data_IF_228256607859
#
_entry.id   IF_228256607859
#
_cell.length_a   1.000
_cell.length_b   1.000
_cell.length_c   1.000
_cell.angle_alpha   90.00
_cell.angle_beta   90.00
_cell.angle_gamma   90.00
#
_symmetry.space_group_name_H-M   'P 1'
#
loop_
_entity.id
_entity.type
_entity.pdbx_description
1 polymer ?
#
# COMPACT_ATOMS: atom_id res chain seq x y z
N UNK A 1 13.06 -35.25 36.36
CA UNK A 1 13.68 -34.07 36.31
C UNK A 1 14.84 -33.84 36.94
N UNK A 2 15.83 -33.56 35.75
CA UNK A 2 17.63 -34.07 36.47
C UNK A 2 17.72 -32.12 36.84
N UNK A 3 18.82 -32.30 37.51
CA UNK A 3 19.25 -31.10 38.63
C UNK A 3 20.64 -31.06 38.50
N UNK A 4 20.27 -29.89 37.37
CA UNK A 4 21.62 -29.47 36.83
C UNK A 4 21.65 -27.76 36.38
N UNK A 5 21.03 -27.36 37.33
CA UNK A 5 20.98 -25.80 37.83
C UNK A 5 21.20 -25.16 39.24
N UNK A 6 22.40 -24.24 38.95
CA UNK A 6 23.18 -23.16 39.76
C UNK A 6 22.71 -21.95 39.79
N UNK A 7 22.66 -21.35 41.18
CA UNK A 7 22.35 -20.18 41.21
C UNK A 7 23.40 -19.16 42.24
N UNK A 8 24.14 -18.05 42.03
CA UNK A 8 25.05 -17.40 42.78
C UNK A 8 24.02 -16.38 43.22
N UNK A 9 24.17 -16.46 45.18
CA UNK A 9 23.55 -15.58 45.90
C UNK A 9 24.51 -15.09 46.88
N UNK A 10 24.91 -13.62 47.02
CA UNK A 10 25.71 -13.26 47.59
C UNK A 10 27.24 -13.80 47.49
N UNK A 11 27.73 -14.28 46.20
CA UNK A 11 29.30 -15.18 46.08
C UNK A 11 29.28 -16.71 46.49
N UNK A 12 27.83 -16.77 46.82
CA UNK A 12 27.54 -18.43 46.91
C UNK A 12 27.23 -19.08 46.07
N UNK A 13 27.50 -20.33 45.64
CA UNK A 13 26.63 -21.33 44.76
C UNK A 13 25.84 -21.91 45.26
N UNK A 14 24.35 -21.80 45.26
CA UNK A 14 23.16 -22.98 45.56
C UNK A 14 22.70 -23.67 44.67
N UNK A 15 22.59 -24.88 44.63
CA UNK A 15 22.16 -25.99 44.01
C UNK A 15 22.61 -27.23 44.02
N UNK A 16 22.20 -28.37 43.27
CA UNK A 16 21.74 -28.10 42.28
C UNK A 16 20.31 -28.15 42.52
N UNK A 17 19.83 -27.70 40.98
CA UNK A 17 18.87 -27.58 40.89
C UNK A 17 17.36 -28.16 39.79
N UNK A 18 16.75 -28.21 39.48
CA UNK A 18 15.89 -28.26 38.71
C UNK A 18 15.64 -27.34 37.32
N UNK A 19 15.18 -26.98 36.35
CA UNK A 19 14.92 -26.21 35.62
C UNK A 19 13.59 -25.55 35.83
N UNK A 20 12.68 -25.84 36.57
CA UNK A 20 11.42 -25.85 36.90
C UNK A 20 11.45 -25.20 38.29
N UNK A 21 12.30 -24.93 39.12
CA UNK A 21 12.71 -24.22 40.53
C UNK A 21 13.37 -22.69 40.00
N UNK A 22 14.80 -23.46 39.13
CA UNK A 22 14.60 -21.76 38.64
C UNK A 22 13.79 -20.84 38.08
N UNK A 23 12.71 -21.22 37.03
CA UNK A 23 11.41 -20.53 36.90
C UNK A 23 10.48 -20.04 38.12
N UNK A 24 10.01 -21.04 38.71
CA UNK A 24 9.61 -20.50 40.29
C UNK A 24 10.30 -19.60 40.96
N UNK A 25 11.48 -19.79 41.30
CA UNK A 25 12.57 -18.89 41.91
C UNK A 25 12.46 -17.54 41.53
N UNK A 26 12.28 -17.77 39.63
CA UNK A 26 12.41 -16.07 38.92
C UNK A 26 11.23 -15.41 39.03
N UNK A 27 9.81 -16.40 39.01
CA UNK A 27 8.45 -15.94 38.76
C UNK A 27 7.64 -15.06 40.45
N UNK A 28 8.67 -16.12 41.23
CA UNK A 28 7.83 -15.34 42.91
C UNK A 28 9.09 -14.47 43.24
N UNK A 29 9.73 -14.10 42.30
CA UNK A 29 10.84 -12.94 42.83
C UNK A 29 12.01 -12.91 43.74
N UNK A 30 12.09 -14.49 44.03
CA UNK A 30 13.20 -14.80 44.70
C UNK A 30 14.93 -15.06 44.21
N UNK A 31 14.86 -14.71 42.91
CA UNK A 31 15.87 -14.52 42.37
C UNK A 31 15.77 -13.49 41.00
N UNK A 32 17.24 -11.98 41.36
CA UNK A 32 16.57 -11.01 40.48
C UNK A 32 17.15 -11.22 39.23
N UNK A 33 16.67 -11.01 37.74
CA UNK A 33 16.59 -10.77 36.58
C UNK A 33 18.16 -11.24 35.83
N UNK A 34 19.01 -10.05 36.87
CA UNK A 34 20.76 -10.01 37.02
C UNK A 34 21.77 -11.16 37.90
N UNK A 35 20.53 -12.05 38.32
CA UNK A 35 21.23 -12.68 39.43
C UNK A 35 22.06 -13.95 38.25
N UNK A 36 23.54 -14.07 38.44
CA UNK A 36 24.20 -15.17 37.47
C UNK A 36 23.75 -16.61 38.41
N UNK A 37 23.62 -17.21 37.08
CA UNK A 37 22.80 -18.84 36.54
C UNK A 37 24.05 -19.35 36.12
N UNK A 38 24.02 -20.81 36.45
CA UNK A 38 24.66 -21.15 35.57
C UNK A 38 23.92 -23.09 35.16
N UNK A 39 24.63 -23.44 34.27
CA UNK A 39 24.07 -24.68 33.78
C UNK A 39 24.94 -25.81 33.63
N UNK A 40 24.65 -26.60 34.75
CA UNK A 40 26.18 -28.45 34.24
C UNK A 40 25.90 -28.20 32.67
N UNK A 41 27.14 -27.86 32.10
CA UNK A 41 27.65 -28.01 30.75
C UNK A 41 27.78 -26.60 30.07
N UNK A 42 27.15 -26.10 30.60
CA UNK A 42 27.72 -24.59 30.16
C UNK A 42 29.00 -24.05 30.40
N UNK A 43 29.66 -22.96 29.39
CA UNK A 43 31.57 -22.58 29.54
C UNK A 43 31.44 -21.30 30.59
N UNK A 44 29.93 -20.28 30.62
CA UNK A 44 30.20 -19.29 31.86
C UNK A 44 28.94 -19.33 32.60
N UNK A 45 29.02 -18.72 33.60
CA UNK A 45 27.77 -17.97 34.43
C UNK A 45 26.98 -16.52 33.10
N UNK A 46 25.66 -17.19 33.77
CA UNK A 46 25.09 -15.75 32.66
C UNK A 46 24.15 -15.71 33.86
N UNK A 47 23.66 -13.99 33.35
CA UNK A 47 22.44 -13.95 34.27
C UNK A 47 20.89 -14.44 34.09
N UNK A 48 20.31 -13.99 35.34
CA UNK A 48 18.89 -15.18 34.88
C UNK A 48 18.07 -15.04 33.51
N UNK A 49 17.66 -13.23 33.14
CA UNK A 49 17.08 -13.27 32.05
C UNK A 49 17.76 -14.32 30.78
N UNK A 50 18.85 -13.61 30.91
CA UNK A 50 19.84 -14.65 29.69
C UNK A 50 19.80 -16.23 28.91
N UNK A 51 19.24 -17.12 30.32
CA UNK A 51 19.00 -18.62 30.37
C UNK A 51 17.44 -18.67 30.81
N UNK A 52 16.79 -17.88 31.24
CA UNK A 52 15.42 -18.32 31.90
C UNK A 52 14.32 -19.09 30.71
N UNK A 53 14.73 -18.39 29.34
CA UNK A 53 13.86 -19.40 28.62
C UNK A 53 14.54 -20.68 27.93
N UNK A 54 15.82 -21.01 28.45
CA UNK A 54 16.56 -22.22 28.27
C UNK A 54 16.13 -23.08 29.45
N UNK A 55 15.78 -22.56 30.47
CA UNK A 55 15.38 -23.59 31.68
C UNK A 55 13.94 -23.89 30.92
N UNK A 56 13.03 -22.60 30.66
CA UNK A 56 11.55 -23.18 29.89
C UNK A 56 11.61 -23.99 29.49
N UNK A 57 12.36 -24.19 27.85
CA UNK A 57 12.07 -25.06 26.81
C UNK A 57 12.59 -26.49 27.84
N UNK A 58 13.43 -26.47 28.14
CA UNK A 58 13.61 -27.83 29.34
C UNK A 58 12.80 -27.93 30.45
N UNK A 59 12.47 -27.60 30.73
CA UNK A 59 11.19 -27.98 31.90
C UNK A 59 9.77 -28.28 30.78
N UNK A 60 9.81 -27.22 29.41
CA UNK A 60 8.73 -27.77 28.68
C UNK A 60 9.02 -29.71 27.95
N UNK A 61 10.39 -29.49 27.86
CA UNK A 61 10.58 -30.66 27.24
C UNK A 61 10.59 -31.63 27.91
N UNK A 62 10.89 -31.89 29.11
CA UNK A 62 10.42 -32.98 30.28
C UNK A 62 9.48 -33.14 30.48
N UNK A 63 8.32 -32.40 30.61
CA UNK A 63 6.93 -32.34 30.34
C UNK A 63 6.34 -32.89 29.21
N UNK A 64 6.66 -32.78 28.31
CA UNK A 64 6.40 -33.12 27.12
C UNK A 64 7.11 -34.60 26.34
N UNK A 65 8.37 -35.40 27.28
CA UNK A 65 8.76 -36.48 27.28
C UNK A 65 7.88 -37.36 27.87
N UNK A 66 7.55 -36.63 29.56
CA UNK A 66 6.58 -37.55 30.14
C UNK A 66 5.15 -37.74 29.90
N UNK A 67 4.57 -37.08 28.76
CA UNK A 67 3.11 -36.42 28.37
C UNK A 67 3.14 -37.89 27.19
N UNK A 68 3.92 -38.04 26.62
CA UNK A 68 4.08 -39.15 25.88
C UNK A 68 4.31 -40.76 26.06
N UNK A 69 5.31 -40.83 27.22
CA UNK A 69 5.41 -42.18 28.10
C UNK A 69 4.50 -42.93 28.30
N UNK A 70 3.21 -41.90 29.04
CA UNK A 70 2.42 -42.36 30.30
C UNK A 70 0.60 -42.14 29.49
N UNK A 71 0.50 -43.11 29.05
CA UNK A 71 -1.39 -43.20 28.41
C UNK A 71 -2.10 -42.68 29.98
N UNK A 72 -2.05 -41.68 31.27
CA UNK A 72 -2.19 -41.98 31.92
C UNK A 72 -2.13 -40.19 32.68
N UNK A 73 -3.63 -39.90 33.51
CA UNK A 73 -3.66 -38.89 33.84
C UNK A 73 -2.27 -37.55 34.32
N UNK A 74 -2.41 -36.46 33.80
CA UNK A 74 -1.46 -35.08 34.27
C UNK A 74 -2.06 -35.00 36.24
N UNK A 75 -0.75 -35.13 36.55
CA UNK A 75 -0.43 -35.00 38.09
C UNK A 75 -1.59 -33.71 38.85
N UNK A 76 -2.02 -34.54 39.99
CA UNK A 76 -3.32 -33.81 40.39
C UNK A 76 -2.59 -33.11 41.08
N UNK A 77 -2.61 -31.52 41.49
CA UNK A 77 -2.09 -30.95 42.35
C UNK A 77 -2.85 -30.55 43.75
N UNK A 78 -2.27 -30.33 45.04
CA UNK A 78 -3.06 -30.18 45.76
C UNK A 78 -4.18 -29.29 46.19
N UNK A 79 -5.03 -29.25 45.98
CA UNK A 79 -6.30 -27.72 46.48
C UNK A 79 -6.16 -27.53 48.49
N UNK A 80 -5.64 -26.19 48.35
CA UNK A 80 -5.67 -26.01 49.45
C UNK A 80 -7.08 -24.96 49.91
N UNK A 81 -7.85 -26.00 51.23
CA UNK A 81 -8.82 -25.36 51.37
C UNK A 81 -8.62 -24.16 52.06
N UNK A 82 -9.37 -22.52 51.60
CA UNK A 82 -8.82 -21.21 52.72
C UNK A 82 -10.05 -21.08 52.62
N UNK A 83 -10.26 -20.56 54.35
CA UNK A 83 -11.31 -20.48 55.13
C UNK A 83 -11.94 -19.12 54.51
N UNK A 84 -13.26 -19.32 54.53
CA UNK A 84 -14.60 -18.22 54.13
C UNK A 84 -14.51 -16.41 54.79
N UNK A 85 -14.53 -15.78 54.02
CA UNK A 85 -15.59 -14.86 54.56
C UNK A 85 -16.61 -14.16 53.22
N UNK A 86 -17.95 -14.24 53.49
CA UNK A 86 -18.89 -13.98 52.36
C UNK A 86 -19.79 -12.45 52.58
N UNK A 87 -19.11 -11.73 51.62
CA UNK A 87 -20.13 -10.76 51.28
C UNK A 87 -20.30 -10.29 50.29
N UNK A 88 -21.60 -9.59 49.62
CA UNK A 88 -22.07 -8.68 48.53
C UNK A 88 -23.04 -9.91 47.61
N UNK A 89 -24.13 -9.12 47.70
CA UNK A 89 -25.14 -9.12 46.86
C UNK A 89 -24.71 -8.75 45.18
N UNK A 90 -25.57 -9.90 43.86
CA UNK A 90 -26.14 -9.02 42.90
C UNK A 90 -27.18 -8.33 42.58
N UNK A 91 -27.02 -7.37 41.75
CA UNK A 91 -28.29 -6.78 40.95
C UNK A 91 -27.55 -5.93 39.92
N UNK A 92 -27.54 -5.98 38.94
CA UNK A 92 -27.96 -4.94 37.77
C UNK A 92 -28.28 -5.21 36.11
N UNK A 93 -29.16 -5.78 35.70
CA UNK A 93 -29.37 -6.01 34.36
C UNK A 93 -30.32 -4.83 33.09
N UNK A 94 -30.09 -4.30 32.53
CA UNK A 94 -30.10 -3.11 31.59
C UNK A 94 -31.49 -3.38 30.91
N UNK A 95 -31.75 -2.61 30.14
CA UNK A 95 -33.92 -2.79 29.96
C UNK A 95 -33.31 -2.02 27.99
N UNK A 96 -33.85 -2.91 27.40
CA UNK A 96 -33.72 -2.37 25.95
C UNK A 96 -34.76 -1.47 24.75
N UNK A 97 -34.35 -0.79 23.70
CA UNK A 97 -34.90 -0.34 22.33
C UNK A 97 -36.27 0.42 22.33
N UNK A 98 -36.52 1.17 21.64
CA UNK A 98 -37.32 1.46 20.52
C UNK A 98 -36.97 2.09 19.46
N UNK A 99 -37.40 1.78 18.06
CA UNK A 99 -37.37 3.08 16.98
C UNK A 99 -38.73 3.57 16.83
N UNK A 100 -38.50 4.71 15.75
CA UNK A 100 -40.16 4.83 15.23
C UNK A 100 -39.54 5.77 14.18
N UNK A 101 -39.00 6.08 13.15
CA UNK A 101 -40.25 6.32 11.90
C UNK A 101 -41.61 7.63 12.03
N UNK A 102 -41.32 8.63 11.03
CA UNK A 102 -42.11 8.68 9.83
C UNK A 102 -41.64 10.09 9.35
N UNK A 103 -41.65 10.03 7.76
CA UNK A 103 -42.48 10.97 7.24
C UNK A 103 -42.79 12.30 7.10
N UNK A 104 -42.84 13.37 5.73
CA UNK A 104 -43.37 12.78 4.36
C UNK A 104 -43.53 14.14 3.93
N UNK A 105 -42.95 14.11 2.17
CA UNK A 105 -44.00 15.28 1.50
C UNK A 105 -43.27 16.74 0.91
N UNK A 106 -43.32 17.37 0.15
CA UNK A 106 -44.05 17.02 -0.95
C UNK A 106 -43.99 18.24 -2.10
N UNK A 107 -44.07 18.24 -3.66
CA UNK A 107 -44.16 19.19 -4.60
C UNK A 107 -43.33 20.48 -5.04
N UNK A 108 -43.16 20.85 -6.54
CA UNK A 108 -43.66 20.68 -7.25
C UNK A 108 -43.74 21.66 -8.70
N UNK A 109 -43.17 21.48 -9.81
CA UNK A 109 -43.42 22.56 -11.25
C UNK A 109 -42.42 23.92 -11.40
N UNK A 110 -42.66 24.08 -12.45
CA UNK A 110 -43.11 23.92 -13.84
C UNK A 110 -42.49 25.08 -14.49
N UNK A 111 -42.16 24.95 -15.94
CA UNK A 111 -42.70 25.53 -16.64
C UNK A 111 -41.48 26.46 -17.67
N UNK A 112 -41.16 26.44 -18.63
CA UNK A 112 -41.15 27.10 -19.95
C UNK A 112 -40.46 28.54 -20.48
N UNK A 113 -39.84 28.68 -21.22
CA UNK A 113 -39.77 28.40 -22.48
C UNK A 113 -38.67 29.84 -23.60
N UNK A 114 -38.50 29.15 -24.87
CA UNK A 114 -38.11 30.58 -25.89
C UNK A 114 -37.14 30.24 -26.82
N UNK A 115 -37.81 30.70 -27.96
CA UNK A 115 -36.68 30.45 -29.15
C UNK A 115 -36.17 31.49 -30.27
N UNK A 116 -34.94 31.51 -30.48
CA UNK A 116 -34.87 32.67 -32.12
C UNK A 116 -34.16 31.92 -32.69
N UNK A 117 -34.74 32.04 -34.27
CA UNK A 117 -33.41 31.57 -35.62
C UNK A 117 -33.29 32.80 -35.96
N UNK A 118 -32.03 32.74 -37.25
CA UNK A 118 -31.54 33.77 -38.24
C UNK A 118 -31.24 32.63 -39.14
N UNK A 119 -31.68 32.77 -40.28
CA UNK A 119 -31.34 32.64 -41.77
C UNK A 119 -30.91 33.77 -42.66
N UNK A 120 -30.20 33.61 -43.21
CA UNK A 120 -29.50 34.68 -44.41
C UNK A 120 -29.33 33.78 -45.69
N UNK A 121 -29.95 33.58 -46.73
CA UNK A 121 -29.89 33.42 -47.84
C UNK A 121 -29.61 35.07 -49.22
N UNK A 122 -28.55 35.19 -50.04
CA UNK A 122 -28.93 36.18 -51.00
C UNK A 122 -28.21 35.62 -52.11
N UNK A 123 -29.26 35.46 -52.99
CA UNK A 123 -29.11 35.17 -54.22
C UNK A 123 -28.69 36.40 -54.88
N UNK A 124 -27.71 36.25 -56.12
CA UNK A 124 -27.41 37.36 -57.14
C UNK A 124 -27.43 36.73 -58.45
N UNK A 125 -28.25 37.19 -59.23
CA UNK A 125 -28.08 36.69 -60.61
C UNK A 125 -27.23 38.07 -61.13
N UNK A 126 -26.55 37.63 -62.12
CA UNK A 126 -25.66 38.19 -63.16
C UNK A 126 -26.51 38.54 -64.60
N UNK A 127 -26.86 39.41 -65.24
CA UNK A 127 -26.80 39.49 -66.47
C UNK A 127 -25.86 40.44 -67.20
N UNK A 128 -25.66 39.92 -68.51
CA UNK A 128 -24.54 40.02 -69.45
C UNK A 128 -24.50 41.37 -70.24
N UNK A 129 -22.73 41.85 -70.39
CA UNK A 129 -22.66 42.45 -71.69
C UNK A 129 -21.53 43.54 -71.07
N UNK A 130 -20.13 42.93 -71.82
CA UNK A 130 -18.85 43.83 -71.02
C UNK A 130 -18.47 44.67 -71.97
N UNK A 131 -17.83 45.64 -71.04
CA UNK A 131 -17.35 47.09 -71.43
C UNK A 131 -16.15 46.94 -70.79
N UNK A 132 -15.18 47.11 -71.03
CA UNK A 132 -13.43 47.56 -70.81
C UNK A 132 -13.10 47.54 -69.21
N UNK A 133 -14.44 48.06 -68.37
CA UNK A 133 -14.13 47.79 -67.46
C UNK A 133 -13.81 46.63 -66.66
N UNK A 134 -14.58 45.40 -67.32
CA UNK A 134 -14.10 43.87 -66.73
C UNK A 134 -12.65 43.31 -66.61
N UNK A 135 -11.62 43.37 -67.82
CA UNK A 135 -10.69 43.56 -67.87
C UNK A 135 -9.89 44.19 -66.92
N UNK A 136 -10.37 45.24 -66.83
CA UNK A 136 -9.40 45.94 -65.29
C UNK A 136 -9.91 45.40 -64.00
N UNK A 137 -10.62 45.32 -64.01
CA UNK A 137 -11.42 44.20 -62.81
C UNK A 137 -10.51 43.04 -62.46
N UNK A 138 -10.88 41.97 -63.82
CA UNK A 138 -9.84 40.94 -63.96
C UNK A 138 -8.69 41.29 -63.42
N UNK A 139 -8.16 42.16 -64.05
CA UNK A 139 -6.30 42.04 -63.74
C UNK A 139 -6.30 42.71 -62.53
N UNK A 140 -6.94 43.47 -61.67
CA UNK A 140 -6.88 43.46 -60.34
C UNK A 140 -7.05 42.19 -59.37
N UNK A 141 -8.24 41.95 -59.80
CA UNK A 141 -8.57 40.62 -59.00
C UNK A 141 -7.13 40.09 -59.63
N UNK A 142 -6.53 39.02 -60.92
CA UNK A 142 -5.95 38.29 -60.84
C UNK A 142 -4.53 39.20 -60.38
N UNK A 143 -4.38 39.87 -59.95
CA UNK A 143 -2.92 40.38 -59.16
C UNK A 143 -3.05 40.26 -57.74
N UNK A 144 -4.16 40.33 -57.32
CA UNK A 144 -4.94 40.44 -56.06
C UNK A 144 -4.72 38.65 -55.98
N UNK A 145 -5.29 38.12 -56.40
CA UNK A 145 -5.10 36.45 -56.35
C UNK A 145 -3.43 36.37 -56.69
N UNK A 146 -2.80 36.73 -57.30
CA UNK A 146 -1.36 36.45 -57.40
C UNK A 146 -0.76 37.44 -56.27
N UNK A 147 -0.86 37.95 -55.65
CA UNK A 147 -0.03 38.42 -54.89
C UNK A 147 -0.89 38.06 -53.26
N UNK A 148 -1.78 37.42 -52.92
CA UNK A 148 -2.31 36.70 -52.29
C UNK A 148 -1.82 34.97 -51.95
N UNK A 149 -1.76 34.69 -53.75
CA UNK A 149 -1.18 33.31 -53.74
C UNK A 149 0.24 33.74 -53.42
N UNK A 150 1.25 34.31 -53.98
CA UNK A 150 2.48 34.70 -53.46
C UNK A 150 2.59 34.79 -51.75
N UNK A 151 1.88 35.06 -50.99
CA UNK A 151 1.28 36.18 -49.84
C UNK A 151 1.66 34.30 -49.29
N UNK A 152 0.36 33.50 -49.85
CA UNK A 152 0.41 32.30 -48.88
C UNK A 152 1.60 31.16 -49.11
N UNK A 153 2.08 31.39 -50.17
CA UNK A 153 3.31 30.56 -50.87
C UNK A 153 4.66 30.99 -49.82
N UNK A 154 4.74 31.96 -49.67
CA UNK A 154 5.65 32.72 -48.67
C UNK A 154 5.49 32.00 -47.32
N UNK A 155 4.53 32.03 -46.91
CA UNK A 155 4.24 31.25 -45.67
C UNK A 155 4.74 32.14 -44.50
N UNK A 156 4.13 31.38 -43.13
CA UNK A 156 5.39 31.97 -41.95
C UNK A 156 7.05 31.80 -41.91
N UNK A 157 7.54 32.89 -41.44
CA UNK A 157 9.05 32.85 -41.36
C UNK A 157 9.31 31.45 -40.57
N UNK A 158 10.14 30.73 -40.86
CA UNK A 158 10.74 29.97 -39.83
C UNK A 158 11.29 29.92 -39.30
N UNK A 159 11.89 30.19 -37.92
CA UNK A 159 12.77 30.43 -36.96
C UNK A 159 14.19 29.77 -36.87
N UNK A 160 15.16 29.48 -36.56
CA UNK A 160 16.26 28.52 -36.35
C UNK A 160 16.13 28.44 -35.43
N UNK A 161 16.08 27.07 -35.40
CA UNK A 161 16.26 26.24 -33.62
C UNK A 161 17.72 26.31 -33.23
N UNK A 162 17.39 26.83 -32.63
CA UNK A 162 18.54 26.59 -31.51
C UNK A 162 18.77 26.20 -30.10
N UNK A 163 19.32 24.61 -29.74
CA UNK A 163 18.90 23.51 -29.16
C UNK A 163 19.58 24.57 -27.82
N UNK A 164 18.61 24.59 -26.91
CA UNK A 164 19.42 25.14 -25.26
C UNK A 164 18.27 24.33 -24.39
N UNK A 165 19.66 23.73 -22.92
CA UNK A 165 19.51 23.25 -21.71
C UNK A 165 19.48 21.71 -21.63
N UNK A 166 20.20 21.36 -23.08
CA UNK A 166 20.47 20.13 -23.37
C UNK A 166 21.32 19.10 -22.52
N UNK A 167 21.17 17.73 -22.12
CA UNK A 167 22.04 16.78 -21.22
C UNK A 167 23.29 16.56 -22.61
N UNK A 168 24.60 16.70 -22.45
CA UNK A 168 25.24 16.07 -23.33
C UNK A 168 24.97 14.89 -24.26
N UNK A 169 24.90 13.62 -23.30
CA UNK A 169 24.41 12.50 -23.49
C UNK A 169 23.38 12.63 -24.66
N UNK A 170 21.88 13.21 -24.23
CA UNK A 170 20.79 13.46 -25.58
C UNK A 170 21.52 14.49 -27.03
N UNK A 171 22.37 15.33 -26.79
CA UNK A 171 22.41 16.40 -27.77
C UNK A 171 23.77 14.98 -28.59
N UNK A 172 24.52 14.32 -28.12
CA UNK A 172 25.46 13.08 -28.70
C UNK A 172 24.16 12.23 -29.77
N UNK A 173 23.53 11.64 -29.00
CA UNK A 173 22.35 11.33 -29.59
C UNK A 173 21.80 12.08 -30.55
N UNK A 174 21.69 13.18 -30.90
CA UNK A 174 20.46 13.94 -31.70
C UNK A 174 21.49 14.18 -32.96
N UNK A 175 22.69 14.65 -32.50
CA UNK A 175 23.69 14.51 -33.56
C UNK A 175 23.92 13.38 -34.37
N UNK A 176 23.72 12.24 -33.83
CA UNK A 176 23.38 11.33 -34.99
C UNK A 176 22.73 11.22 -36.42
N UNK A 177 23.02 10.26 -37.48
CA UNK A 177 22.35 10.83 -38.79
C UNK A 177 20.61 9.57 -38.21
N UNK A 178 19.56 10.41 -39.31
CA UNK A 178 18.17 9.89 -38.50
C UNK A 178 18.01 9.00 -39.83
N UNK A 179 17.59 7.79 -40.13
CA UNK A 179 17.45 6.72 -41.31
C UNK A 179 15.77 7.65 -41.67
N UNK A 180 15.59 7.24 -42.94
CA UNK A 180 14.38 7.40 -43.83
C UNK A 180 13.02 7.79 -43.22
N UNK A 181 12.93 6.32 -42.24
CA UNK A 181 11.37 5.51 -41.39
C UNK A 181 11.25 6.27 -40.23
N UNK A 182 12.53 6.64 -39.72
CA UNK A 182 13.01 7.13 -38.00
C UNK A 182 12.95 9.02 -37.70
N UNK A 183 12.36 8.78 -36.38
CA UNK A 183 12.49 10.23 -35.78
C UNK A 183 13.50 10.18 -34.39
N UNK A 184 14.19 11.07 -34.10
CA UNK A 184 15.29 11.14 -33.13
C UNK A 184 14.31 12.64 -32.40
N UNK A 185 13.69 11.95 -30.71
CA UNK A 185 13.11 13.25 -29.70
C UNK A 185 14.43 13.02 -28.75
N UNK A 186 14.62 14.46 -28.37
CA UNK A 186 14.91 14.85 -26.82
C UNK A 186 14.17 15.97 -26.51
N UNK A 187 14.35 16.51 -24.91
CA UNK A 187 13.71 17.20 -24.37
C UNK A 187 15.14 18.25 -23.70
N UNK A 188 14.41 19.10 -23.16
CA UNK A 188 15.05 19.95 -22.61
C UNK A 188 15.27 19.68 -20.72
N UNK A 189 16.49 20.19 -20.34
CA UNK A 189 16.88 19.69 -18.77
C UNK A 189 15.37 19.80 -17.65
N UNK A 190 14.84 21.31 -18.36
CA UNK A 190 13.26 21.61 -17.51
C UNK A 190 12.73 20.54 -18.25
N UNK A 191 12.15 19.79 -18.97
CA UNK A 191 11.10 18.96 -19.82
C UNK A 191 9.99 20.26 -20.16
N UNK A 192 10.58 21.45 -20.55
CA UNK A 192 9.58 22.63 -20.72
C UNK A 192 9.64 23.09 -22.56
N UNK A 193 10.72 22.07 -22.81
CA UNK A 193 10.89 22.09 -24.89
C UNK A 193 11.07 20.66 -25.27
N UNK A 194 10.81 20.14 -25.96
CA UNK A 194 10.71 18.91 -26.95
C UNK A 194 11.36 19.57 -28.26
N UNK A 195 12.63 18.81 -28.92
CA UNK A 195 12.94 18.68 -29.81
C UNK A 195 13.23 17.54 -31.08
N UNK A 196 12.46 17.51 -32.20
CA UNK A 196 12.84 16.55 -32.81
C UNK A 196 13.43 16.65 -34.21
N UNK A 197 14.22 15.53 -34.53
CA UNK A 197 14.88 14.96 -35.72
C UNK A 197 14.21 14.23 -36.75
N UNK A 198 13.74 15.29 -37.64
CA UNK A 198 13.40 14.35 -39.18
C UNK A 198 14.53 14.16 -40.01
N UNK A 199 14.53 12.88 -41.10
CA UNK A 199 15.31 12.27 -41.82
C UNK A 199 15.34 13.26 -43.08
N UNK A 200 14.30 14.40 -43.18
CA UNK A 200 14.23 15.30 -44.99
C UNK A 200 14.36 16.84 -44.49
N UNK A 201 14.54 17.51 -45.23
CA UNK A 201 15.29 18.88 -44.84
C UNK A 201 14.29 19.92 -45.22
N UNK A 202 12.55 19.31 -45.50
CA UNK A 202 11.74 19.81 -46.03
C UNK A 202 10.92 20.35 -45.27
N UNK A 203 10.01 21.52 -45.66
CA UNK A 203 8.75 21.94 -44.79
C UNK A 203 8.25 21.56 -44.74
N UNK A 204 7.96 20.98 -43.10
CA UNK A 204 6.68 19.97 -42.44
C UNK A 204 5.72 20.88 -42.10
N UNK A 205 4.49 20.46 -41.20
CA UNK A 205 3.74 20.71 -39.97
C UNK A 205 3.35 19.33 -39.36
N UNK A 206 4.03 19.41 -38.22
CA UNK A 206 4.15 17.84 -37.16
C UNK A 206 3.33 18.25 -36.45
N UNK A 207 1.91 17.73 -36.35
CA UNK A 207 1.11 16.69 -34.86
C UNK A 207 1.50 15.99 -33.65
N UNK A 208 2.07 16.15 -32.60
CA UNK A 208 2.53 15.24 -31.82
C UNK A 208 1.69 14.32 -30.77
N UNK A 209 1.40 13.41 -30.40
CA UNK A 209 0.32 13.48 -29.25
C UNK A 209 1.39 12.45 -28.92
N UNK A 210 2.14 12.59 -27.52
CA UNK A 210 2.52 12.02 -26.69
C UNK A 210 2.04 11.63 -25.46
N UNK A 211 1.74 10.14 -24.95
CA UNK A 211 1.35 9.19 -24.12
C UNK A 211 1.75 8.16 -23.19
N UNK A 212 1.95 9.28 -22.18
CA UNK A 212 3.20 8.36 -21.16
C UNK A 212 1.73 6.89 -20.25
N UNK A 213 3.17 5.97 -20.05
CA UNK A 213 2.75 4.89 -19.48
C UNK A 213 3.40 5.61 -17.75
N UNK A 214 1.94 5.15 -17.10
CA UNK A 214 2.57 5.64 -15.31
C UNK A 214 3.64 4.52 -14.53
N UNK A 215 4.91 4.91 -14.29
CA UNK A 215 5.94 4.22 -13.37
C UNK A 215 5.95 4.71 -12.26
N UNK A 216 6.72 4.06 -11.68
CA UNK A 216 6.80 4.18 -9.68
C UNK A 216 7.06 5.23 -9.50
N UNK A 217 8.13 6.22 -10.09
CA UNK A 217 8.04 7.66 -9.43
C UNK A 217 7.48 8.79 -9.82
N UNK A 218 6.37 8.51 -10.70
CA UNK A 218 5.66 9.64 -11.49
C UNK A 218 4.35 8.54 -11.65
N UNK A 219 3.12 8.48 -10.84
CA UNK A 219 2.01 7.54 -10.84
C UNK A 219 0.92 8.66 -12.16
N UNK A 220 1.04 9.33 -12.44
CA UNK A 220 0.13 10.19 -13.17
C UNK A 220 0.06 9.81 -14.37
N UNK A 221 -1.01 9.54 -15.25
CA UNK A 221 -1.20 9.50 -16.96
C UNK A 221 -0.92 10.88 -17.33
N UNK A 222 -0.09 11.20 -18.25
CA UNK A 222 0.05 12.38 -19.00
C UNK A 222 -0.26 12.06 -20.62
N UNK A 223 -0.62 13.22 -20.79
CA UNK A 223 -1.44 13.32 -22.25
C UNK A 223 -1.00 14.69 -22.92
N UNK A 224 -0.15 14.69 -23.69
CA UNK A 224 0.07 16.04 -24.21
C UNK A 224 0.36 16.18 -25.74
N UNK A 225 -0.45 17.09 -26.31
CA UNK A 225 -0.25 17.45 -27.97
C UNK A 225 0.67 18.46 -28.35
N UNK A 226 0.89 18.23 -28.88
CA UNK A 226 1.93 19.34 -29.42
C UNK A 226 2.05 19.53 -31.06
N UNK A 227 2.18 21.24 -31.89
CA UNK A 227 1.63 21.27 -33.04
C UNK A 227 2.80 22.25 -33.36
N UNK A 228 3.35 22.02 -34.52
CA UNK A 228 4.41 22.91 -34.77
C UNK A 228 4.81 22.61 -36.28
N UNK A 229 5.56 23.76 -36.87
CA UNK A 229 6.10 23.78 -38.18
C UNK A 229 7.19 24.34 -38.55
N UNK A 230 7.89 23.41 -38.99
CA UNK A 230 9.76 23.54 -39.08
C UNK A 230 9.97 23.11 -40.18
N UNK A 231 11.24 23.79 -40.52
CA UNK A 231 12.09 23.70 -42.30
C UNK A 231 13.65 23.07 -41.29
N UNK A 232 14.53 22.34 -42.28
CA UNK A 232 15.55 22.13 -42.19
C UNK A 232 15.49 21.01 -41.46
N UNK A 233 15.06 20.14 -40.98
CA UNK A 233 15.03 19.12 -39.69
C UNK A 233 14.82 18.83 -38.75
N UNK A 234 14.78 20.08 -38.42
CA UNK A 234 14.62 20.01 -36.62
C UNK A 234 13.51 21.04 -36.47
N UNK A 235 13.00 20.74 -35.28
CA UNK A 235 11.61 21.02 -35.20
C UNK A 235 11.74 21.61 -33.08
N UNK A 236 11.25 22.51 -32.75
CA UNK A 236 11.22 22.63 -31.91
C UNK A 236 9.71 22.94 -31.23
N UNK A 237 9.26 22.57 -30.03
CA UNK A 237 7.89 22.80 -29.46
C UNK A 237 8.16 23.05 -28.26
N UNK A 238 7.61 24.13 -27.86
CA UNK A 238 7.55 25.05 -26.75
C UNK A 238 6.11 24.86 -26.14
N UNK A 239 5.20 25.24 -26.76
CA UNK A 239 3.69 24.90 -26.03
C UNK A 239 3.12 23.97 -26.47
N UNK A 240 3.65 22.90 -24.93
CA UNK A 240 2.64 21.77 -24.63
C UNK A 240 1.56 22.13 -24.45
N UNK A 241 0.67 21.55 -25.48
CA UNK A 241 -0.65 21.77 -24.44
C UNK A 241 -0.51 19.98 -24.22
N UNK A 242 -0.97 19.94 -22.45
CA UNK A 242 -1.54 18.85 -21.67
C UNK A 242 -3.35 18.62 -21.65
N UNK A 243 -3.35 17.43 -22.27
CA UNK A 243 -4.89 17.15 -21.86
C UNK A 243 -5.54 16.64 -20.58
N UNK A 244 -4.23 16.01 -20.30
CA UNK A 244 -4.45 15.07 -19.41
C UNK A 244 -2.45 14.88 -17.73
N UNK A 245 -3.15 15.30 -16.84
CA UNK A 245 -1.48 15.26 -16.08
C UNK A 245 -1.22 17.03 -16.07
N UNK A 246 -0.81 17.23 -15.00
CA UNK A 246 -0.35 18.81 -14.35
C UNK A 246 0.63 19.53 -15.19
N UNK A 247 1.55 17.94 -15.40
CA UNK A 247 3.24 18.67 -16.25
C UNK A 247 3.95 17.50 -16.78
N UNK A 248 4.35 18.10 -18.06
CA UNK A 248 5.19 17.18 -18.53
C UNK A 248 6.51 16.66 -17.70
N UNK A 249 6.56 15.29 -17.41
CA UNK A 249 6.83 15.08 -16.60
C UNK A 249 8.33 13.58 -17.28
N UNK A 250 9.45 12.93 -16.67
CA UNK A 250 10.20 12.01 -17.51
C UNK A 250 9.59 10.67 -17.06
N UNK A 251 9.65 10.07 -18.56
CA UNK A 251 9.58 8.32 -18.21
C UNK A 251 9.25 8.11 -19.86
N UNK A 252 8.85 6.77 -20.07
CA UNK A 252 7.98 6.56 -21.52
C UNK A 252 7.16 7.04 -21.75
N UNK A 253 7.15 7.31 -23.41
CA UNK A 253 6.12 7.71 -24.42
C UNK A 253 5.91 7.12 -24.92
N UNK A 254 4.33 6.31 -25.68
CA UNK A 254 4.08 6.35 -26.76
C UNK A 254 3.59 7.51 -27.58
N UNK A 255 4.48 7.71 -28.81
CA UNK A 255 4.65 9.15 -29.50
C UNK A 255 4.00 8.57 -30.51
N UNK A 256 2.65 9.30 -31.22
CA UNK A 256 2.23 9.19 -32.74
C UNK A 256 2.52 10.64 -33.24
N UNK A 257 3.43 10.67 -34.13
CA UNK A 257 4.08 11.46 -35.16
C UNK A 257 2.84 11.53 -36.17
N UNK A 258 1.95 13.03 -36.72
CA UNK A 258 1.49 12.99 -37.60
C UNK A 258 2.29 14.28 -38.31
N UNK A 259 2.43 14.46 -39.84
CA UNK A 259 3.33 15.28 -40.87
C UNK A 259 2.58 15.49 -42.02
N UNK A 260 2.68 16.64 -42.19
CA UNK A 260 2.27 16.56 -43.54
C UNK A 260 3.13 17.85 -44.74
N UNK A 261 3.54 17.57 -45.61
CA UNK A 261 4.44 18.32 -46.15
C UNK A 261 3.52 19.52 -47.02
N UNK A 262 4.93 20.43 -46.74
CA UNK A 262 3.99 22.31 -47.29
C UNK A 262 4.62 22.60 -48.36
N UNK A 263 5.20 21.96 -49.11
CA UNK A 263 5.89 22.43 -50.52
C UNK A 263 4.55 22.72 -51.55
N UNK A 264 4.81 23.65 -52.11
CA UNK A 264 3.90 24.25 -53.45
C UNK A 264 3.48 23.35 -54.30
N UNK A 265 4.14 22.34 -54.68
CA UNK A 265 3.73 21.21 -55.56
C UNK A 265 2.82 20.10 -54.58
N UNK A 266 3.03 20.02 -53.38
CA UNK A 266 2.03 19.10 -52.10
C UNK A 266 1.00 20.07 -52.06
N UNK A 267 1.23 21.07 -52.03
CA UNK A 267 -0.52 21.78 -51.50
C UNK A 267 -1.31 22.04 -53.23
N UNK A 268 -0.63 21.79 -53.93
CA UNK A 268 -1.88 21.39 -55.35
C UNK A 268 -2.14 20.23 -55.52
N UNK A 269 -1.62 19.03 -55.57
CA UNK A 269 -1.86 17.77 -55.05
C UNK A 269 -3.35 17.66 -54.00
N UNK A 270 -3.12 18.06 -52.91
CA UNK A 270 -4.04 17.75 -51.87
C UNK A 270 -5.31 18.65 -52.26
N UNK A 271 -4.76 19.59 -53.04
CA UNK A 271 -6.29 20.51 -53.75
C UNK A 271 -6.90 19.68 -54.80
N UNK A 272 -6.21 19.17 -55.51
CA UNK A 272 -6.82 17.86 -56.73
C UNK A 272 -7.32 16.86 -56.28
N UNK A 273 -7.60 16.39 -54.94
CA UNK A 273 -8.49 15.19 -54.82
C UNK A 273 -7.14 13.73 -54.90
N UNK A 274 -6.09 13.92 -55.07
CA UNK A 274 -4.83 12.74 -55.09
C UNK A 274 -4.35 13.18 -53.51
N UNK A 275 -5.05 12.58 -53.17
CA UNK A 275 -4.36 12.10 -51.81
C UNK A 275 -3.66 13.18 -50.24
N UNK A 276 -4.12 13.05 -49.53
CA UNK A 276 -2.98 13.35 -48.32
C UNK A 276 -2.15 12.65 -48.29
N UNK A 277 -0.69 13.69 -48.19
CA UNK A 277 0.55 12.93 -47.95
C UNK A 277 0.74 13.40 -47.07
N UNK A 278 -0.50 12.66 -45.64
CA UNK A 278 -0.27 13.06 -44.24
C UNK A 278 0.26 11.47 -43.57
N UNK A 279 1.67 11.70 -43.18
CA UNK A 279 1.49 9.95 -42.93
C UNK A 279 2.04 9.98 -41.27
N UNK A 280 1.79 8.83 -40.82
CA UNK A 280 1.78 8.88 -39.33
C UNK A 280 2.38 7.49 -38.91
N UNK A 281 3.55 8.08 -37.71
CA UNK A 281 4.70 7.16 -36.88
C UNK A 281 3.96 7.03 -36.21
N UNK A 282 4.20 5.83 -35.49
CA UNK A 282 4.24 4.90 -33.78
C UNK A 282 5.25 4.98 -33.46
N UNK A 283 5.84 5.43 -32.40
CA UNK A 283 7.43 5.34 -32.28
C UNK A 283 7.14 5.02 -30.44
N UNK A 284 7.76 4.14 -29.78
CA UNK A 284 8.25 4.20 -28.10
C UNK A 284 9.22 5.15 -27.77
N UNK A 285 9.63 6.19 -27.25
CA UNK A 285 10.47 7.03 -26.82
C UNK A 285 10.55 6.90 -25.31
N UNK A 286 11.65 6.93 -24.88
CA UNK A 286 12.37 7.52 -23.53
C UNK A 286 12.50 8.95 -23.79
N UNK A 287 11.71 9.43 -22.70
CA UNK A 287 12.08 10.92 -22.70
C UNK A 287 12.33 11.20 -21.58
N UNK A 288 13.59 11.59 -20.91
CA UNK A 288 14.29 11.65 -19.75
C UNK A 288 15.51 13.05 -19.82
N UNK A 289 15.53 14.21 -18.71
CA UNK A 289 16.51 15.29 -19.20
C UNK A 289 18.00 14.42 -18.94
N UNK A 290 18.08 13.45 -17.92
CA UNK A 290 19.66 12.83 -18.10
C UNK A 290 19.79 11.52 -19.09
N UNK A 291 20.35 10.63 -18.39
CA UNK A 291 20.47 9.40 -19.45
C UNK A 291 19.91 8.51 -18.98
N UNK A 292 19.23 7.95 -19.42
CA UNK A 292 17.97 6.04 -19.25
C UNK A 292 18.88 5.39 -17.76
N UNK A 293 20.34 5.28 -18.41
CA UNK A 293 20.49 4.49 -16.62
C UNK A 293 20.16 5.23 -15.28
N UNK A 294 20.71 6.86 -15.70
CA UNK A 294 20.69 7.30 -14.23
C UNK A 294 18.90 6.93 -13.76
N UNK A 295 17.84 7.55 -14.53
CA UNK A 295 16.60 7.22 -14.13
C UNK A 295 15.83 5.46 -14.00
N UNK A 296 16.79 4.96 -14.79
CA UNK A 296 16.64 3.31 -14.24
C UNK A 296 17.08 2.71 -12.63
N UNK A 297 18.06 3.66 -12.37
CA UNK A 297 18.84 3.59 -11.18
C UNK A 297 17.96 3.96 -10.11
N UNK A 298 17.70 5.80 -10.27
CA UNK A 298 16.47 6.09 -9.54
C UNK A 298 15.09 5.05 -9.16
N UNK A 299 14.65 4.68 -10.03
CA UNK A 299 13.46 3.49 -10.16
C UNK A 299 13.85 2.48 -9.37
N UNK A 300 14.63 1.71 -9.78
CA UNK A 300 15.15 0.59 -8.95
C UNK A 300 15.47 0.85 -7.46
N UNK A 301 15.95 1.88 -6.71
CA UNK A 301 16.17 2.56 -5.83
C UNK A 301 14.81 2.79 -5.08
N UNK A 302 13.95 2.85 -5.29
CA UNK A 302 12.80 2.98 -5.22
C UNK A 302 12.05 2.07 -4.69
N UNK A 303 12.32 0.90 -5.96
CA UNK A 303 11.55 -0.04 -5.57
C UNK A 303 11.81 -0.63 -4.48
N UNK A 304 13.44 -0.83 -4.32
CA UNK A 304 14.40 -1.46 -3.36
C UNK A 304 13.82 -1.00 -1.97
N UNK A 305 13.32 0.48 -1.88
CA UNK A 305 12.95 1.36 -0.62
C UNK A 305 11.56 0.52 -0.28
N UNK A 306 10.75 0.46 -1.32
CA UNK A 306 9.78 -0.03 -0.81
C UNK A 306 9.37 -1.51 -0.74
N UNK A 307 10.65 -2.46 -1.07
CA UNK A 307 9.92 -3.73 -1.14
C UNK A 307 10.73 -3.77 0.49
N UNK A 308 11.61 -3.42 1.13
CA UNK A 308 12.17 -3.08 2.22
C UNK A 308 11.82 -2.74 3.26
N UNK A 309 10.68 -1.68 2.93
CA UNK A 309 9.54 -0.98 3.92
C UNK A 309 8.34 -2.16 4.37
N UNK A 310 8.22 -2.47 3.04
CA UNK A 310 6.87 -3.68 3.08
C UNK A 310 7.78 -4.81 3.67
N UNK A 311 8.66 -5.70 3.48
CA UNK A 311 9.10 -6.73 4.97
C UNK A 311 8.93 -6.12 6.15
N UNK A 312 9.46 -5.05 5.92
CA UNK A 312 9.47 -4.67 8.03
C UNK A 312 8.20 -4.27 8.39
N UNK A 313 7.01 -3.94 7.42
CA UNK A 313 5.63 -4.04 8.10
C UNK A 313 5.63 -5.34 7.66
N UNK A 314 5.36 -6.08 7.65
CA UNK A 314 4.72 -7.52 7.56
C UNK A 314 5.99 -8.77 8.69
N UNK A 315 7.38 -8.19 8.33
CA UNK A 315 7.70 -8.47 9.86
C UNK A 315 7.58 -7.97 11.26
N UNK A 316 6.69 -6.73 11.38
CA UNK A 316 6.01 -6.46 12.74
C UNK A 316 4.48 -6.67 12.96
N UNK A 317 3.50 -6.71 11.00
CA UNK A 317 2.41 -7.51 11.73
C UNK A 317 2.66 -9.22 12.00
N UNK A 318 3.37 -9.65 11.66
CA UNK A 318 4.13 -11.16 12.23
C UNK A 318 4.39 -10.98 13.59
N UNK A 319 5.16 -10.10 13.97
CA UNK A 319 5.88 -9.98 15.67
C UNK A 319 4.32 -9.89 16.43
N UNK A 320 3.09 -8.94 15.96
CA UNK A 320 2.07 -8.92 16.72
C UNK A 320 1.14 -10.57 16.48
N UNK A 321 0.95 -10.95 16.06
CA UNK A 321 0.53 -12.22 15.80
C UNK A 321 0.93 -13.50 16.51
N UNK A 322 2.50 -13.36 16.71
CA UNK A 322 3.27 -14.11 17.85
C UNK A 322 2.94 -14.06 19.33
N UNK A 323 2.48 -12.64 19.15
CA UNK A 323 1.93 -11.81 21.00
C UNK A 323 0.79 -12.38 20.76
N UNK A 324 -0.37 -12.41 20.39
CA UNK A 324 -1.86 -12.65 20.32
C UNK A 324 -1.76 -14.11 20.45
N UNK A 325 -0.85 -15.13 19.77
CA UNK A 325 -0.43 -16.59 20.17
C UNK A 325 -0.02 -16.95 21.28
N UNK A 326 0.92 -16.38 21.80
CA UNK A 326 1.29 -16.60 23.70
C UNK A 326 0.59 -15.57 24.65
N UNK A 327 -0.46 -14.82 24.23
CA UNK A 327 -1.47 -14.29 24.63
C UNK A 327 -2.52 -15.17 25.10
N UNK A 328 -3.15 -15.97 23.89
CA UNK A 328 -4.19 -17.19 23.73
C UNK A 328 -3.50 -18.25 24.89
N UNK A 329 -2.17 -18.42 24.59
CA UNK A 329 -2.02 -19.95 25.67
C UNK A 329 -1.92 -18.97 27.10
N UNK A 330 -1.32 -18.26 27.26
CA UNK A 330 -1.55 -17.47 28.63
C UNK A 330 -2.49 -17.19 29.09
N UNK A 331 -3.65 -16.99 28.45
CA UNK A 331 -5.14 -16.67 28.68
C UNK A 331 -5.63 -18.33 29.67
N UNK A 332 -5.33 -19.91 28.64
CA UNK A 332 -5.65 -20.73 29.02
C UNK A 332 -5.00 -21.36 30.09
N UNK A 333 -3.75 -21.02 30.19
CA UNK A 333 -2.94 -21.52 31.57
C UNK A 333 -3.38 -20.65 32.79
N UNK A 334 -3.55 -19.58 32.93
CA UNK A 334 -4.62 -18.35 33.97
C UNK A 334 -5.84 -18.76 34.19
N UNK A 335 -6.11 -18.96 33.51
CA UNK A 335 -7.65 -19.85 33.10
C UNK A 335 -7.79 -20.92 34.11
N UNK A 336 -6.84 -22.09 34.09
CA UNK A 336 -6.50 -23.04 34.08
C UNK A 336 -6.20 -23.17 35.73
N UNK A 337 -5.58 -22.56 36.23
CA UNK A 337 -5.04 -22.38 37.60
C UNK A 337 -6.23 -21.58 38.56
N UNK A 338 -6.58 -20.55 37.52
CA UNK A 338 -8.24 -20.09 38.49
C UNK A 338 -9.03 -21.44 39.03
N UNK A 339 -9.30 -22.25 38.22
CA UNK A 339 -9.63 -23.23 38.60
C UNK A 339 -9.33 -24.42 39.87
N UNK A 340 -8.39 -23.93 40.15
CA UNK A 340 -7.93 -24.41 41.68
C UNK A 340 -8.89 -24.40 42.63
N UNK A 341 -9.47 -22.87 42.71
CA UNK A 341 -9.91 -22.29 43.95
C UNK A 341 -11.28 -23.56 44.13
N UNK A 342 -11.86 -22.83 45.34
CA UNK A 342 -13.00 -23.82 45.83
C UNK A 342 -14.23 -23.52 45.17
N UNK A 343 -14.49 -22.36 44.66
CA UNK A 343 -15.67 -21.43 44.23
C UNK A 343 -15.41 -21.09 43.11
N UNK A 344 -16.57 -21.07 42.20
CA UNK A 344 -16.11 -19.70 41.06
C UNK A 344 -16.09 -18.55 40.92
N UNK A 345 -16.75 -18.08 42.08
CA UNK A 345 -16.29 -17.07 42.32
C UNK A 345 -14.82 -16.53 43.46
N UNK A 346 -14.53 -17.25 43.66
CA UNK A 346 -13.07 -17.04 43.72
C UNK A 346 -12.03 -17.48 42.59
N UNK A 347 -12.42 -18.27 41.98
CA UNK A 347 -11.92 -18.35 40.39
C UNK A 347 -12.16 -17.50 40.05
N UNK A 348 -13.41 -16.59 39.54
CA UNK A 348 -13.60 -15.45 38.73
C UNK A 348 -12.39 -14.83 38.79
N UNK A 349 -12.48 -14.46 40.38
CA UNK A 349 -11.59 -13.08 40.98
C UNK A 349 -10.01 -13.09 40.71
N UNK A 350 -9.49 -14.38 41.09
CA UNK A 350 -8.33 -14.91 40.46
C UNK A 350 -8.04 -14.66 39.02
N UNK A 351 -9.03 -15.10 38.09
CA UNK A 351 -8.69 -15.10 36.89
C UNK A 351 -8.79 -13.94 36.26
N UNK A 352 -9.45 -12.61 36.58
CA UNK A 352 -9.42 -11.38 36.81
C UNK A 352 -8.63 -10.85 36.75
N UNK A 353 -7.76 -11.13 38.23
CA UNK A 353 -6.41 -10.94 38.31
C UNK A 353 -5.51 -10.61 37.86
N UNK A 354 -5.12 -11.95 37.38
CA UNK A 354 -4.26 -12.71 36.55
C UNK A 354 -4.04 -12.30 34.99
N UNK A 355 -5.38 -11.83 34.63
CA UNK A 355 -5.64 -11.44 33.42
C UNK A 355 -5.31 -9.87 33.15
N UNK A 356 -5.64 -9.27 34.55
CA UNK A 356 -5.68 -7.76 34.42
C UNK A 356 -4.02 -7.38 34.51
N UNK A 357 -3.21 -8.46 35.16
CA UNK A 357 -1.78 -8.24 35.42
C UNK A 357 -0.79 -8.76 34.55
N UNK A 358 -1.19 -9.44 33.77
CA UNK A 358 -0.42 -10.37 32.72
C UNK A 358 -0.50 -10.65 31.13
N UNK A 359 -2.17 -10.25 31.09
CA UNK A 359 -2.42 -10.32 29.89
C UNK A 359 -3.25 -9.16 29.16
N UNK A 360 -3.93 -8.31 29.71
CA UNK A 360 -4.85 -7.15 29.21
C UNK A 360 -3.47 -6.22 28.91
N UNK A 361 -2.54 -5.72 29.89
CA UNK A 361 -1.38 -4.89 29.24
C UNK A 361 -0.95 -4.85 27.93
N UNK A 362 -0.76 -5.95 27.44
CA UNK A 362 -0.12 -6.40 26.33
C UNK A 362 -1.43 -6.69 24.99
N UNK A 363 -2.41 -6.85 25.62
CA UNK A 363 -3.55 -7.15 24.87
C UNK A 363 -4.04 -5.53 24.45
N UNK A 364 -3.78 -4.86 24.76
CA UNK A 364 -4.35 -3.06 24.59
C UNK A 364 -3.27 -2.85 24.07
N UNK A 365 -2.35 -2.74 24.23
CA UNK A 365 -1.01 -2.03 23.13
C UNK A 365 -1.33 -2.71 21.87
N UNK A 366 -1.38 -4.08 21.79
CA UNK A 366 -1.94 -4.70 20.42
C UNK A 366 -3.00 -3.87 19.69
N UNK A 367 -4.26 -3.61 20.34
CA UNK A 367 -5.43 -3.53 19.86
C UNK A 367 -5.28 -1.73 19.75
N UNK A 368 -4.70 -1.11 20.78
CA UNK A 368 -4.46 0.28 20.58
C UNK A 368 -3.25 1.15 19.42
N UNK A 369 -2.29 -0.19 19.00
CA UNK A 369 -1.54 0.41 17.96
C UNK A 369 -2.22 0.54 16.49
N UNK A 370 -3.33 -0.16 16.52
CA UNK A 370 -4.23 -0.34 15.25
C UNK A 370 -4.71 1.36 15.07
N UNK A 371 -5.18 2.30 15.99
CA UNK A 371 -5.43 3.57 15.76
C UNK A 371 -4.72 4.18 15.10
N UNK A 372 -3.03 4.33 15.64
CA UNK A 372 -2.17 4.82 14.45
C UNK A 372 -2.14 4.74 13.28
N UNK A 373 -2.67 3.48 12.68
CA UNK A 373 -2.67 3.10 11.52
C UNK A 373 -3.20 4.40 10.25
N UNK A 374 -3.41 5.39 10.46
CA UNK A 374 -3.43 6.65 9.53
C UNK A 374 -2.44 7.13 9.43
N UNK A 375 -1.79 7.03 10.16
CA UNK A 375 -0.23 7.44 9.94
C UNK A 375 0.30 6.43 8.85
N UNK A 376 0.60 5.40 9.22
CA UNK A 376 1.19 4.44 8.04
C UNK A 376 1.00 4.16 6.79
N UNK A 377 1.85 4.33 5.66
CA UNK A 377 1.72 3.84 4.42
C UNK A 377 1.79 2.68 4.07
N UNK A 378 1.05 2.26 4.71
CA UNK A 378 0.75 0.61 4.21
C UNK A 378 -0.18 0.01 3.00
N UNK A 379 0.18 -1.22 2.46
CA UNK A 379 -0.52 -1.23 1.22
C UNK A 379 -1.75 -2.30 1.47
N UNK A 380 -2.67 -2.38 0.37
CA UNK A 380 -3.87 -2.66 0.75
C UNK A 380 -3.78 -4.11 1.17
N UNK A 381 -3.05 -5.16 1.38
CA UNK A 381 -2.83 -6.09 1.60
C UNK A 381 -2.53 -6.32 3.08
N UNK A 382 -1.33 -5.44 3.27
CA UNK A 382 -0.73 -5.39 4.87
C UNK A 382 -1.87 -4.58 5.60
N UNK A 383 -2.70 -3.64 4.72
CA UNK A 383 -3.53 -2.95 6.33
C UNK A 383 -4.99 -4.18 6.16
N UNK A 384 -5.07 -4.92 5.07
CA UNK A 384 -6.25 -5.95 5.76
C UNK A 384 -5.42 -7.23 6.64
N UNK A 385 -3.98 -7.82 6.69
CA UNK A 385 -3.62 -8.63 7.34
C UNK A 385 -3.84 -7.93 8.84
N UNK A 386 -3.24 -6.84 9.08
CA UNK A 386 -3.37 -5.91 10.33
C UNK A 386 -4.40 -5.61 11.00
N UNK A 387 -5.62 -5.39 9.91
CA UNK A 387 -7.36 -5.28 10.58
C UNK A 387 -7.48 -6.69 10.77
N UNK A 388 -7.14 -7.95 10.41
CA UNK A 388 -7.57 -9.24 11.00
C UNK A 388 -6.75 -9.76 12.09
N UNK A 389 -5.51 -9.38 12.81
CA UNK A 389 -4.85 -9.39 13.42
C UNK A 389 -5.63 -8.35 14.92
N UNK A 390 -6.23 -7.15 14.99
CA UNK A 390 -6.72 -6.53 15.13
C UNK A 390 -7.87 -7.00 15.61
N UNK A 391 -8.82 -7.83 14.98
CA UNK A 391 -10.02 -8.64 15.24
C UNK A 391 -9.78 -9.48 16.13
N UNK A 392 -8.51 -10.42 15.56
CA UNK A 392 -8.15 -11.11 16.35
C UNK A 392 -8.16 -10.93 17.65
N UNK A 393 -7.36 -9.78 17.82
CA UNK A 393 -6.94 -9.22 19.64
C UNK A 393 -8.72 -8.67 20.20
N UNK A 394 -9.51 -8.23 19.43
CA UNK A 394 -10.73 -7.72 20.29
C UNK A 394 -11.55 -9.22 20.63
N UNK A 395 -11.35 -10.08 19.71
CA UNK A 395 -12.00 -11.38 19.84
C UNK A 395 -11.28 -11.88 21.35
N UNK A 396 -9.84 -12.43 21.30
CA UNK A 396 -9.12 -12.74 22.38
C UNK A 396 -9.88 -12.08 23.77
N UNK A 397 -10.47 -10.66 23.64
CA UNK A 397 -10.60 -9.62 24.88
C UNK A 397 -11.79 -10.09 24.77
N UNK A 398 -12.51 -10.64 24.30
CA UNK A 398 -14.55 -10.62 24.38
C UNK A 398 -14.30 -12.20 24.66
N UNK A 399 -13.06 -13.00 24.98
CA UNK A 399 -12.92 -14.12 25.24
C UNK A 399 -12.77 -14.15 27.01
N UNK A 400 -11.95 -13.06 27.25
CA UNK A 400 -11.57 -13.24 28.27
C UNK A 400 -12.94 -13.06 29.64
N UNK A 401 -13.39 -12.07 29.14
CA UNK A 401 -15.12 -11.46 29.74
C UNK A 401 -16.41 -12.88 29.69
N UNK A 402 -16.10 -13.44 28.13
CA UNK A 402 -17.04 -14.70 28.55
C UNK A 402 -16.12 -15.98 29.70
N UNK A 403 -14.89 -16.03 29.63
CA UNK A 403 -14.25 -16.61 30.67
C UNK A 403 -14.67 -16.93 32.27
N UNK A 404 -14.52 -14.84 32.39
CA UNK A 404 -14.68 -14.58 34.01
C UNK A 404 -16.31 -14.98 34.44
N UNK A 405 -17.22 -14.68 33.01
CA UNK A 405 -19.13 -14.50 33.07
C UNK A 405 -19.05 -16.17 33.80
N UNK A 406 -18.47 -16.94 33.05
CA UNK A 406 -18.52 -18.20 32.58
C UNK A 406 -18.63 -18.82 34.28
N UNK A 407 -17.67 -18.20 34.82
CA UNK A 407 -16.83 -18.48 36.25
C UNK A 407 -17.89 -17.92 37.24
N UNK A 408 -18.12 -17.27 36.85
CA UNK A 408 -18.85 -16.65 38.02
C UNK A 408 -20.18 -17.57 38.46
N UNK A 409 -20.59 -18.01 37.17
CA UNK A 409 -21.73 -18.70 37.48
C UNK A 409 -21.61 -20.15 38.41
N UNK A 410 -20.81 -20.65 38.47
CA UNK A 410 -20.65 -21.44 39.52
C UNK A 410 -20.35 -21.53 41.06
N UNK A 411 -21.19 -21.54 41.98
CA UNK A 411 -20.91 -21.60 43.15
C UNK A 411 -19.55 -22.43 43.78
N UNK A 412 -20.37 -23.81 44.23
CA UNK A 412 -19.12 -24.33 44.02
C UNK A 412 -18.26 -25.47 43.50
N UNK A 413 -16.84 -25.31 43.32
CA UNK A 413 -16.25 -26.27 42.23
C UNK A 413 -15.99 -27.53 42.15
N UNK A 414 -16.22 -28.28 41.65
CA UNK A 414 -16.40 -29.80 42.05
C UNK A 414 -15.93 -30.40 40.65
N UNK A 415 -14.99 -31.66 40.64
CA UNK A 415 -14.11 -32.51 39.68
C UNK A 415 -14.68 -32.07 38.21
N UNK A 416 -16.08 -32.29 38.14
CA UNK A 416 -17.19 -32.78 36.69
C UNK A 416 -17.02 -31.02 36.31
N UNK A 417 -17.28 -29.98 37.39
CA UNK A 417 -17.52 -28.89 36.90
C UNK A 417 -16.28 -27.77 36.21
N UNK A 418 -14.69 -28.16 37.40
CA UNK A 418 -14.20 -27.76 36.47
C UNK A 418 -13.41 -28.60 35.34
N UNK A 419 -13.95 -29.99 35.08
CA UNK A 419 -13.61 -30.78 33.87
C UNK A 419 -14.60 -29.87 32.74
N UNK A 420 -15.90 -29.42 32.56
CA UNK A 420 -16.72 -29.16 32.12
C UNK A 420 -15.90 -27.60 31.46
N UNK A 421 -15.46 -26.97 32.47
CA UNK A 421 -14.93 -25.13 32.42
C UNK A 421 -13.80 -25.70 31.30
N UNK A 422 -13.07 -26.32 31.80
CA UNK A 422 -11.61 -26.56 31.43
C UNK A 422 -12.03 -26.62 29.66
N UNK A 423 -12.78 -27.87 29.02
CA UNK A 423 -13.17 -27.97 28.11
C UNK A 423 -14.02 -27.32 27.11
N UNK A 424 -14.80 -26.16 28.18
CA UNK A 424 -15.02 -24.89 27.30
C UNK A 424 -14.25 -23.68 26.89
N UNK A 425 -13.24 -23.43 27.75
CA UNK A 425 -12.36 -22.86 27.61
C UNK A 425 -11.15 -23.74 26.36
N UNK A 426 -10.99 -24.76 26.43
CA UNK A 426 -9.80 -25.48 25.36
C UNK A 426 -11.06 -25.59 23.67
N UNK A 427 -12.28 -25.40 23.54
CA UNK A 427 -13.16 -25.74 22.65
C UNK A 427 -12.10 -24.22 22.17
N UNK A 428 -12.69 -23.26 22.24
CA UNK A 428 -12.66 -21.85 22.31
C UNK A 428 -11.39 -21.54 21.62
N UNK A 429 -10.11 -21.93 22.48
CA UNK A 429 -8.80 -21.87 22.20
C UNK A 429 -8.78 -22.55 21.12
N UNK A 430 -8.85 -23.30 20.35
CA UNK A 430 -9.07 -23.99 19.01
C UNK A 430 -9.48 -23.49 17.73
N UNK A 431 -10.33 -22.41 18.08
CA UNK A 431 -10.99 -21.55 17.30
C UNK A 431 -9.98 -20.65 17.06
N UNK A 432 -9.34 -19.64 18.29
CA UNK A 432 -8.33 -18.52 18.56
C UNK A 432 -7.08 -19.43 17.52
N UNK A 433 -6.68 -20.29 17.30
CA UNK A 433 -5.53 -20.93 16.91
C UNK A 433 -5.88 -21.52 15.50
N UNK A 434 -6.70 -21.40 14.96
CA UNK A 434 -7.31 -22.01 13.46
C UNK A 434 -7.34 -20.68 13.17
N UNK A 435 -8.05 -19.62 13.41
CA UNK A 435 -8.06 -18.22 13.19
C UNK A 435 -6.21 -17.18 12.99
N UNK A 436 -5.69 -17.84 14.21
CA UNK A 436 -3.97 -17.49 13.98
C UNK A 436 -3.79 -18.39 12.56
N UNK A 437 -3.27 -19.76 12.31
CA UNK A 437 -3.16 -20.22 11.55
C UNK A 437 -3.37 -19.74 9.90
N UNK A 438 -4.65 -19.40 9.97
CA UNK A 438 -4.98 -18.95 8.98
C UNK A 438 -4.36 -17.28 8.20
N UNK A 439 -4.27 -16.58 9.20
CA UNK A 439 -3.72 -15.33 8.96
C UNK A 439 -1.77 -15.23 8.82
N UNK A 440 -1.66 -16.87 9.68
CA UNK A 440 -0.26 -16.97 9.57
C UNK A 440 0.39 -17.44 8.15
N UNK A 441 -0.88 -18.72 7.83
CA UNK A 441 -0.57 -18.36 6.13
C UNK A 441 -0.64 -17.43 4.74
N UNK A 442 -1.17 -16.32 5.27
CA UNK A 442 -1.46 -15.10 4.37
C UNK A 442 -0.48 -14.37 4.21
N UNK A 443 0.08 -14.28 5.78
CA UNK A 443 1.57 -13.53 6.01
C UNK A 443 2.50 -14.23 5.33
N UNK A 444 2.67 -15.29 5.58
CA UNK A 444 4.37 -16.50 4.83
C UNK A 444 3.48 -16.17 3.03
N UNK A 445 2.95 -15.70 2.81
CA UNK A 445 2.37 -16.16 1.50
C UNK A 445 3.33 -14.71 0.90
N UNK A 446 3.44 -13.54 2.00
CA UNK A 446 4.06 -11.95 1.61
C UNK A 446 4.84 -11.90 1.67
N UNK A 447 5.96 -12.80 2.62
CA UNK A 447 7.24 -12.93 3.02
C UNK A 447 8.52 -13.68 2.09
#
# INVERSE_FOLDING_TARGET
MQKNWYINQSGKNKGPFNAQDIIDFYDKGLIKSYQLCWRKGAKNWKPVFAVIQVARNEAQSYYESKVLDEDHDLPEIPIHEAKFFDDYNEDDTPPPLEEEIEDEDDFERELEDSSEKLDVAADIKLPSKFPIYTTVIASFIITVVVVISFYMAAGPKVKEVELKNISISALNEFKKPVSANDVHLIVNKDMSALYIKLPFKRRVSVELILHRKPDELHRGDVLVKAHNIGEGGIIEFKDLTLEEGQNFIPGSYAVTFIYDYLGLLDNIKSKFGTGSNREVLEKKVFLVPETREKYIAQITKVEKKKTVASKKNIAAINEKLRTLEALISSMSIHYRLSLSQVSGWLAHKEFKQRYAKNIAPLLQSIILSNYDLNDARLSSEERKLENEIHSLGKDISAWSVKLTDKLSRYGMLNKKKRLYLRKFMDDDRVIFQSSKNDIQAEIQKLL
#
